data_IF_900701344550
#
_entry.id   IF_900701344550
#
_cell.length_a   1.000
_cell.length_b   1.000
_cell.length_c   1.000
_cell.angle_alpha   90.00
_cell.angle_beta   90.00
_cell.angle_gamma   90.00
#
_symmetry.space_group_name_H-M   'P 1'
#
loop_
_entity.id
_entity.type
_entity.pdbx_description
1 polymer ?
#
# COMPACT_ATOMS: atom_id res chain seq x y z
N UNK A 1 -9.05 -14.35 -3.27
CA UNK A 1 -9.29 -12.71 -2.98
C UNK A 1 -10.42 -12.44 -3.30
N UNK A 2 -11.11 -12.71 -1.83
CA UNK A 2 -12.59 -12.29 -1.86
C UNK A 2 -13.32 -10.80 -1.76
N UNK A 3 -12.29 -10.10 -1.92
CA UNK A 3 -12.52 -8.56 -1.91
C UNK A 3 -12.97 -7.63 -0.65
N UNK A 4 -11.06 -8.20 0.02
CA UNK A 4 -12.26 -8.34 1.57
C UNK A 4 -12.13 -6.50 2.63
N UNK A 5 -11.95 -5.73 1.03
CA UNK A 5 -11.79 -4.69 1.96
C UNK A 5 -10.59 -4.06 3.22
N UNK A 6 -10.07 -4.64 3.28
CA UNK A 6 -8.93 -4.44 3.79
C UNK A 6 -7.28 -4.50 3.21
N UNK A 7 -5.99 -4.06 4.19
CA UNK A 7 -4.92 -4.13 3.30
C UNK A 7 -4.74 -5.64 3.63
N UNK A 8 -3.80 -6.07 2.29
CA UNK A 8 -3.59 -7.00 2.37
C UNK A 8 -1.80 -7.14 2.10
N UNK A 9 -0.91 -8.05 1.62
CA UNK A 9 0.04 -7.69 1.61
C UNK A 9 0.86 -7.61 0.33
N UNK A 10 1.65 -7.22 -0.05
CA UNK A 10 2.70 -6.86 -1.47
C UNK A 10 3.29 -8.61 -1.83
N UNK A 11 3.53 -8.63 -2.52
CA UNK A 11 4.20 -9.84 -3.23
C UNK A 11 4.60 -9.42 -4.50
N UNK A 12 6.08 -10.60 -5.04
CA UNK A 12 6.33 -10.81 -6.35
C UNK A 12 5.95 -12.39 -7.04
N UNK A 13 5.58 -12.50 -8.21
CA UNK A 13 6.04 -13.73 -8.66
C UNK A 13 6.87 -13.75 -10.18
N UNK A 14 7.53 -14.14 -10.05
CA UNK A 14 8.99 -14.07 -10.54
C UNK A 14 9.22 -12.60 -10.48
N UNK A 15 9.45 -11.22 -11.79
CA UNK A 15 9.14 -10.12 -11.14
C UNK A 15 7.87 -9.53 -11.73
N UNK A 16 7.12 -9.92 -11.39
CA UNK A 16 5.19 -9.00 -11.26
C UNK A 16 5.36 -9.18 -10.20
N UNK A 17 5.39 -7.68 -9.44
CA UNK A 17 4.35 -7.40 -7.96
C UNK A 17 2.56 -7.56 -8.48
N UNK A 18 2.32 -8.48 -7.19
CA UNK A 18 1.22 -8.93 -7.09
C UNK A 18 0.42 -7.83 -5.59
N UNK A 19 -0.49 -6.74 -5.92
CA UNK A 19 -1.18 -6.44 -5.15
C UNK A 19 -2.85 -6.71 -5.48
N UNK A 20 -2.94 -6.93 -3.91
CA UNK A 20 -4.37 -7.70 -3.97
C UNK A 20 -5.63 -6.79 -3.27
N UNK A 21 -5.06 -6.41 -2.45
CA UNK A 21 -6.59 -5.19 -2.11
C UNK A 21 -5.45 -3.82 -0.96
N UNK A 22 -6.23 -2.80 -1.55
CA UNK A 22 -5.62 -1.83 -1.00
C UNK A 22 -6.12 -0.95 0.00
N UNK A 23 -7.55 -1.87 0.45
CA UNK A 23 -8.49 -0.96 1.56
C UNK A 23 -9.45 -0.31 0.62
N UNK A 24 -10.39 0.14 1.91
CA UNK A 24 -11.37 0.94 1.42
C UNK A 24 -10.52 2.81 1.11
N UNK A 25 -10.52 3.24 0.32
CA UNK A 25 -10.11 4.79 0.05
C UNK A 25 -11.57 5.27 0.21
N UNK A 26 -12.68 5.19 -0.17
CA UNK A 26 -13.62 6.06 0.38
C UNK A 26 -15.43 5.37 0.03
N UNK A 27 -15.20 4.47 1.41
CA UNK A 27 -16.87 3.71 1.26
C UNK A 27 -17.41 3.65 2.25
N UNK A 28 -16.80 4.26 3.90
CA UNK A 28 -17.84 3.90 4.54
C UNK A 28 -17.05 5.44 5.97
N UNK A 29 -17.78 5.40 7.00
CA UNK A 29 -17.23 6.71 7.76
C UNK A 29 -16.95 5.79 9.10
N UNK A 30 -16.06 4.11 8.89
CA UNK A 30 -15.21 3.79 9.97
C UNK A 30 -13.50 4.31 9.87
N UNK A 31 -13.30 4.54 10.76
CA UNK A 31 -11.79 4.94 10.52
C UNK A 31 -10.92 3.29 10.53
N UNK A 32 -10.12 4.25 9.60
CA UNK A 32 -9.63 2.34 8.51
C UNK A 32 -8.26 2.84 8.05
N UNK A 33 -6.86 2.24 7.97
CA UNK A 33 -5.97 2.17 7.41
C UNK A 33 -6.08 2.09 5.72
N UNK A 34 -5.44 2.67 4.65
CA UNK A 34 -5.76 2.13 3.73
C UNK A 34 -4.32 2.82 3.10
N UNK A 35 -4.68 3.03 1.23
CA UNK A 35 -3.28 3.88 0.93
C UNK A 35 -3.66 3.95 -1.01
N UNK A 36 -3.15 4.58 -1.14
CA UNK A 36 -2.76 4.68 -2.56
C UNK A 36 -1.59 3.85 -3.26
N UNK A 37 -1.54 3.92 -3.83
CA UNK A 37 -0.43 2.88 -5.09
C UNK A 37 0.27 3.48 -5.98
N UNK A 38 1.22 4.62 -5.99
CA UNK A 38 1.93 5.02 -7.35
C UNK A 38 2.87 4.26 -7.97
N UNK A 39 2.47 4.03 -8.98
CA UNK A 39 3.26 3.25 -10.07
C UNK A 39 3.70 4.04 -11.44
N UNK A 40 5.23 4.07 -11.69
CA UNK A 40 6.10 4.71 -12.57
C UNK A 40 6.08 3.78 -13.68
N UNK A 41 5.74 4.11 -15.08
CA UNK A 41 5.71 3.03 -16.22
C UNK A 41 6.85 4.30 -17.22
N UNK A 42 7.58 3.52 -17.73
CA UNK A 42 8.81 3.69 -19.23
C UNK A 42 8.78 3.05 -20.15
N UNK A 43 8.44 2.85 -21.16
CA UNK A 43 8.85 2.17 -22.00
C UNK A 43 8.16 0.84 -22.27
N UNK A 44 7.43 0.32 -21.36
CA UNK A 44 6.65 -0.73 -20.88
C UNK A 44 7.17 -1.58 -19.83
N UNK A 45 8.33 -0.93 -19.30
CA UNK A 45 8.68 -1.52 -17.93
C UNK A 45 8.01 -0.46 -16.63
N UNK A 46 7.89 -1.25 -15.46
CA UNK A 46 7.75 -0.97 -13.85
C UNK A 46 9.34 -0.04 -13.38
N UNK A 47 9.25 1.31 -13.35
CA UNK A 47 10.04 2.11 -12.88
C UNK A 47 10.20 1.96 -11.90
N UNK A 48 8.76 2.37 -11.12
CA UNK A 48 8.69 2.58 -9.34
C UNK A 48 7.70 2.01 -9.21
N UNK A 49 7.42 1.63 -7.92
CA UNK A 49 6.12 0.89 -7.15
C UNK A 49 6.53 1.73 -5.78
N UNK A 50 5.08 2.54 -5.32
CA UNK A 50 5.39 3.17 -4.11
C UNK A 50 4.12 2.98 -3.43
N UNK A 51 3.61 2.67 -1.96
CA UNK A 51 2.68 2.48 -1.13
C UNK A 51 2.72 4.04 -0.46
N UNK A 52 1.65 4.73 -0.67
CA UNK A 52 1.51 6.05 -0.29
C UNK A 52 0.03 5.79 1.06
N UNK A 53 0.75 5.86 2.31
CA UNK A 53 -0.19 5.84 3.26
C UNK A 53 -1.16 6.68 3.43
N UNK A 54 -2.52 5.97 3.58
CA UNK A 54 -3.54 6.39 3.64
C UNK A 54 -4.65 6.26 4.84
N UNK A 55 -5.59 7.30 5.14
CA UNK A 55 -6.65 6.82 6.23
C UNK A 55 -7.97 7.07 6.05
N UNK A 56 -9.14 6.37 6.28
CA UNK A 56 -10.44 6.50 5.69
C UNK A 56 -10.93 7.12 7.07
N UNK A 57 -11.57 8.38 7.38
CA UNK A 57 -12.37 8.73 8.48
C UNK A 57 -13.44 9.25 8.30
N UNK A 58 -14.61 9.05 8.46
CA UNK A 58 -15.74 10.30 8.32
C UNK A 58 -16.15 10.45 6.91
N UNK A 59 -16.26 9.43 6.26
CA UNK A 59 -16.37 9.44 5.29
C UNK A 59 -15.41 10.33 3.93
N UNK A 60 -14.16 10.56 4.82
CA UNK A 60 -13.29 10.81 4.03
C UNK A 60 -11.61 10.89 3.55
N UNK A 61 -10.66 10.66 2.90
CA UNK A 61 -9.66 9.95 2.98
C UNK A 61 -8.53 10.66 3.18
N UNK A 62 -7.59 10.54 3.72
CA UNK A 62 -6.56 12.12 3.94
C UNK A 62 -4.76 10.87 3.87
N UNK A 63 -3.80 11.81 3.03
CA UNK A 63 -2.63 11.16 3.40
C UNK A 63 -2.48 10.97 4.95
N UNK A 64 -1.45 10.39 5.42
CA UNK A 64 -1.17 9.88 6.28
C UNK A 64 1.01 10.30 6.34
N UNK A 65 0.89 11.17 7.52
CA UNK A 65 2.58 11.94 7.47
C UNK A 65 3.56 11.16 8.96
N UNK A 66 4.40 11.83 9.00
CA UNK A 66 4.87 11.51 10.03
C UNK A 66 4.93 9.62 10.63
N UNK A 67 5.12 10.22 12.10
CA UNK A 67 5.41 9.02 12.95
C UNK A 67 3.64 7.83 12.36
N UNK A 68 2.45 8.04 11.87
CA UNK A 68 1.09 7.44 11.77
C UNK A 68 1.55 6.71 9.63
N UNK A 69 2.52 7.48 9.16
CA UNK A 69 2.37 6.89 8.03
C UNK A 69 3.66 5.89 8.16
N UNK A 70 5.11 6.02 9.40
CA UNK A 70 5.78 4.90 9.39
C UNK A 70 5.06 3.71 10.46
N UNK A 71 3.82 3.63 11.06
CA UNK A 71 3.03 2.95 11.66
C UNK A 71 2.90 1.90 10.44
N UNK A 72 2.00 2.84 9.91
CA UNK A 72 1.13 2.00 8.97
C UNK A 72 2.35 1.33 7.22
N UNK A 73 3.23 1.90 7.39
CA UNK A 73 4.90 0.91 6.52
C UNK A 73 5.22 -0.20 7.07
N UNK A 74 5.48 0.38 8.76
CA UNK A 74 5.88 -0.80 9.30
C UNK A 74 4.76 -2.33 9.39
N UNK A 75 3.38 -1.61 9.35
CA UNK A 75 2.52 -2.64 9.49
C UNK A 75 2.38 -3.66 7.79
N UNK A 76 2.99 -2.83 6.73
CA UNK A 76 2.40 -3.06 5.54
C UNK A 76 3.99 -4.64 5.34
N UNK A 77 5.22 -3.78 6.23
CA UNK A 77 6.61 -4.43 5.81
C UNK A 77 6.13 -5.77 6.77
N UNK A 78 5.51 -5.91 8.23
CA UNK A 78 5.60 -6.87 8.84
C UNK A 78 4.24 -8.16 7.75
N UNK A 79 3.43 -7.86 7.42
CA UNK A 79 2.40 -8.86 6.48
C UNK A 79 2.92 -8.65 5.02
N UNK A 80 3.73 -7.94 4.58
CA UNK A 80 4.74 -8.41 3.67
C UNK A 80 6.03 -9.02 3.35
N UNK A 81 6.54 -10.32 3.78
CA UNK A 81 7.77 -10.53 4.06
C UNK A 81 9.03 -11.02 2.88
N UNK A 82 8.15 -10.90 1.64
CA UNK A 82 9.01 -10.91 0.38
C UNK A 82 9.17 -9.72 -0.26
N UNK A 83 8.80 -8.64 0.19
CA UNK A 83 9.54 -7.37 -0.16
C UNK A 83 10.12 -6.32 0.53
N UNK A 84 10.97 -5.69 0.18
CA UNK A 84 11.51 -4.46 0.99
C UNK A 84 10.01 -2.71 0.70
N UNK A 85 9.92 -2.68 1.87
CA UNK A 85 9.23 -1.44 1.74
C UNK A 85 10.56 -0.58 2.53
N UNK A 86 10.74 0.76 2.05
CA UNK A 86 11.89 1.67 2.07
C UNK A 86 11.14 2.57 2.54
N UNK A 87 11.16 3.77 3.61
CA UNK A 87 10.54 4.84 4.65
C UNK A 87 10.39 5.61 4.08
N UNK A 88 10.33 5.44 2.97
CA UNK A 88 9.49 6.47 1.64
C UNK A 88 8.60 6.13 0.96
N UNK A 89 8.02 4.43 1.34
CA UNK A 89 7.34 3.65 1.17
C UNK A 89 7.63 2.92 -0.42
N UNK A 90 8.20 3.19 -1.04
CA UNK A 90 8.85 2.22 -2.61
C UNK A 90 9.13 0.96 -2.31
N UNK A 91 8.24 0.20 -3.48
CA UNK A 91 8.57 -1.41 -3.01
C UNK A 91 9.78 -1.86 -4.05
N UNK A 92 10.59 -2.87 -3.22
CA UNK A 92 11.58 -3.51 -4.50
C UNK A 92 11.09 -4.90 -3.80
N UNK A 93 11.83 -5.79 -5.13
CA UNK A 93 11.90 -7.90 -4.66
C UNK A 93 12.93 -7.78 -3.77
N UNK A 94 12.68 -8.28 -3.05
CA UNK A 94 13.80 -9.18 -1.95
C UNK A 94 14.86 -10.06 -2.58
#
# INVERSE_FOLDING_TARGET
GAHPHILQPVSYVGDVPVIYSMGNFWFNSKTLDSCLMEVKLSGGELKSLKFVPCQQTGSAVRLLEGAEAERLLEYMRSISPSVNIDAEGHITKR
#
